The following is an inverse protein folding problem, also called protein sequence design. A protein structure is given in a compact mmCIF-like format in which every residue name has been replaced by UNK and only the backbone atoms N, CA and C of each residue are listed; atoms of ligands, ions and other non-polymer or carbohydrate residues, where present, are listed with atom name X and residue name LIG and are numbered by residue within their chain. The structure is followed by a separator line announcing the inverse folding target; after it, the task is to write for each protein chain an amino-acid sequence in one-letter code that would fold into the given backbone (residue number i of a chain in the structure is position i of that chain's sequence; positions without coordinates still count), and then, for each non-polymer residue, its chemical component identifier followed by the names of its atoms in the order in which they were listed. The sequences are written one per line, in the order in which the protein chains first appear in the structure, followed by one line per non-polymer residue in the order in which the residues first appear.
data_IF_535844357455
#
_entry.id   IF_535844357455
#
_cell.length_a   1.000
_cell.length_b   1.000
_cell.length_c   1.000
_cell.angle_alpha   90.00
_cell.angle_beta   90.00
_cell.angle_gamma   90.00
#
_symmetry.space_group_name_H-M   'P 1'
#
loop_
_entity.id
_entity.type
_entity.pdbx_description
1 polymer ?
#
# COMPACT_ATOMS: atom_id res chain seq x y z
N UNK A 1 -16.83 13.45 -18.66
CA UNK A 1 -15.85 13.89 -17.83
C UNK A 1 -16.84 13.35 -16.42
N UNK A 2 -16.24 12.13 -16.45
CA UNK A 2 -16.45 11.23 -15.13
C UNK A 2 -15.09 11.74 -14.61
N UNK A 3 -15.44 11.83 -13.15
CA UNK A 3 -13.75 12.91 -12.07
C UNK A 3 -13.47 11.47 -11.71
N UNK A 4 -12.62 10.71 -12.11
CA UNK A 4 -11.76 9.63 -11.94
C UNK A 4 -11.58 10.17 -10.39
N UNK A 5 -11.93 9.61 -9.09
CA UNK A 5 -11.61 9.70 -7.72
C UNK A 5 -10.46 9.46 -7.39
N UNK A 6 -9.19 9.88 -7.51
CA UNK A 6 -8.04 9.21 -6.76
C UNK A 6 -8.07 9.27 -4.95
N UNK A 7 -8.50 8.17 -4.88
CA UNK A 7 -8.24 7.78 -3.19
C UNK A 7 -6.90 8.44 -2.89
N UNK A 8 -6.19 9.13 -2.10
CA UNK A 8 -5.11 9.29 -1.54
C UNK A 8 -3.92 8.04 -1.47
N UNK A 9 -4.49 7.08 -1.22
CA UNK A 9 -3.88 5.87 -0.56
C UNK A 9 -3.74 5.23 -1.86
N UNK A 10 -4.29 5.53 -3.21
CA UNK A 10 -3.76 4.60 -4.49
C UNK A 10 -2.21 5.20 -5.04
N UNK A 11 -2.28 6.39 -4.66
CA UNK A 11 -1.14 6.91 -5.63
C UNK A 11 0.51 6.19 -5.05
N UNK A 12 0.23 5.62 -3.41
CA UNK A 12 1.97 4.91 -3.60
C UNK A 12 1.75 3.75 -3.79
N UNK A 13 0.27 3.08 -3.74
CA UNK A 13 0.24 1.74 -4.29
C UNK A 13 0.72 1.37 -5.82
N UNK A 14 0.12 2.46 -7.09
CA UNK A 14 0.50 2.54 -8.05
C UNK A 14 1.69 2.71 -8.44
N UNK A 15 2.86 3.61 -8.03
CA UNK A 15 4.19 3.42 -8.49
C UNK A 15 4.31 1.90 -8.49
N UNK A 16 4.49 0.98 -7.50
CA UNK A 16 5.13 0.16 -7.45
C UNK A 16 4.37 -1.14 -7.98
N UNK A 17 3.18 -1.35 -7.99
CA UNK A 17 2.19 -2.47 -8.06
C UNK A 17 1.53 -2.43 -9.95
N UNK A 18 2.66 -0.82 -10.72
CA UNK A 18 2.61 -1.18 -12.66
C UNK A 18 4.53 -1.72 -12.34
N UNK A 19 5.21 -1.41 -11.70
CA UNK A 19 6.57 -1.44 -11.97
C UNK A 19 7.52 -0.55 -11.89
N UNK A 20 6.59 0.76 -11.72
CA UNK A 20 7.51 1.81 -12.17
C UNK A 20 7.83 2.37 -11.14
N UNK A 21 8.19 2.50 -9.81
CA UNK A 21 9.01 2.73 -9.09
C UNK A 21 9.64 1.12 -8.23
N UNK A 22 10.45 1.23 -7.73
CA UNK A 22 10.58 0.58 -6.52
C UNK A 22 9.76 0.63 -4.84
N UNK A 23 9.39 -0.59 -4.67
CA UNK A 23 8.63 -0.33 -3.17
C UNK A 23 9.77 -0.27 -1.91
N UNK A 24 9.74 1.01 -1.48
CA UNK A 24 10.46 0.78 0.29
C UNK A 24 9.73 0.86 1.66
N UNK A 25 9.85 0.32 2.19
CA UNK A 25 9.99 0.31 3.50
C UNK A 25 10.77 0.70 4.29
N UNK A 26 10.92 2.00 5.10
CA UNK A 26 11.78 2.70 5.95
C UNK A 26 11.92 1.35 7.13
N UNK A 27 11.36 1.11 7.84
CA UNK A 27 11.08 0.28 8.99
C UNK A 27 11.50 -1.43 8.22
N UNK A 28 11.21 -1.88 6.89
CA UNK A 28 11.85 -3.30 7.09
C UNK A 28 13.26 -3.22 6.97
N UNK A 29 13.80 -3.53 8.49
CA UNK A 29 15.15 -4.02 8.80
C UNK A 29 15.59 -5.42 8.06
N UNK A 30 17.10 -5.79 7.42
CA UNK A 30 17.36 -6.92 7.17
C UNK A 30 17.80 -7.66 8.34
N UNK A 31 17.16 -7.32 9.40
CA UNK A 31 17.44 -8.16 10.59
C UNK A 31 16.25 -9.18 11.38
N UNK A 32 16.28 -10.26 10.98
CA UNK A 32 16.26 -11.41 11.14
C UNK A 32 16.79 -12.58 11.36
N UNK A 33 17.88 -12.28 12.19
CA UNK A 33 18.94 -13.42 13.04
C UNK A 33 17.29 -13.75 13.83
N UNK A 34 16.61 -14.87 13.58
CA UNK A 34 16.03 -16.06 14.33
C UNK A 34 14.67 -16.41 13.51
N UNK A 35 14.90 -17.44 12.58
CA UNK A 35 13.44 -18.40 12.07
C UNK A 35 11.98 -18.34 12.90
N UNK A 36 11.46 -17.20 12.70
CA UNK A 36 10.03 -16.36 12.98
C UNK A 36 9.31 -15.28 11.89
N UNK A 37 10.33 -14.44 11.18
CA UNK A 37 9.91 -13.83 10.51
C UNK A 37 9.32 -14.65 9.22
N UNK A 38 7.74 -15.13 9.28
CA UNK A 38 7.02 -15.80 7.83
C UNK A 38 6.98 -14.64 6.40
N UNK A 39 7.34 -13.58 6.71
CA UNK A 39 6.75 -12.54 5.59
C UNK A 39 7.80 -11.82 5.72
N UNK A 40 8.20 -11.04 4.90
CA UNK A 40 9.47 -9.89 4.07
C UNK A 40 8.70 -8.98 3.57
N UNK A 41 8.85 -7.89 4.87
CA UNK A 41 7.49 -6.26 5.29
C UNK A 41 8.61 -5.34 4.43
N UNK A 42 9.78 -5.76 3.58
CA UNK A 42 11.28 -4.97 2.30
C UNK A 42 10.25 -5.21 0.93
N UNK A 43 9.37 -6.27 1.06
CA UNK A 43 8.38 -6.33 -0.41
C UNK A 43 6.74 -5.92 0.16
N UNK A 44 6.29 -5.64 -0.60
CA UNK A 44 4.80 -4.80 -0.67
C UNK A 44 3.73 -6.30 -0.49
N UNK A 45 2.78 -5.85 0.35
CA UNK A 45 1.48 -6.87 0.32
C UNK A 45 1.23 -6.75 -1.07
N UNK A 46 1.46 -8.07 -1.71
CA UNK A 46 0.60 -8.05 -3.51
C UNK A 46 -0.76 -8.67 -3.33
N UNK A 47 -1.84 -7.59 -2.86
CA UNK A 47 -3.34 -8.29 -3.31
C UNK A 47 -3.36 -8.42 -4.71
N UNK A 48 -3.49 -10.20 -5.35
CA UNK A 48 -4.07 -10.10 -6.15
C UNK A 48 -5.44 -9.66 -7.03
N UNK A 49 -6.26 -9.88 -8.02
CA UNK A 49 -7.63 -9.35 -7.95
C UNK A 49 -8.71 -10.37 -7.61
N UNK A 50 -8.40 -11.90 -7.79
CA UNK A 50 -8.93 -13.09 -7.35
C UNK A 50 -8.74 -13.41 -5.93
N UNK A 51 -7.77 -12.84 -5.41
CA UNK A 51 -7.12 -13.01 -3.81
C UNK A 51 -8.37 -13.00 -2.93
N UNK A 52 -8.60 -13.91 -2.26
CA UNK A 52 -10.15 -13.94 -1.51
C UNK A 52 -9.57 -12.88 0.46
N UNK A 53 -9.81 -12.58 0.88
CA UNK A 53 -9.30 -11.84 2.31
C UNK A 53 -10.97 -11.77 3.23
N UNK A 54 -10.06 -11.92 4.39
CA UNK A 54 -11.23 -11.71 5.42
C UNK A 54 -11.61 -10.24 5.86
N UNK A 55 -11.43 -9.45 4.76
CA UNK A 55 -11.97 -8.17 4.73
C UNK A 55 -13.28 -8.33 3.87
N UNK A 56 -14.87 -8.34 3.55
CA UNK A 56 -15.21 -8.18 2.75
C UNK A 56 -15.13 -7.09 1.70
N UNK A 57 -15.24 -7.14 0.46
CA UNK A 57 -15.02 -5.97 -0.97
C UNK A 57 -16.38 -5.68 -0.44
N UNK A 58 -16.79 -4.57 0.11
CA UNK A 58 -18.01 -3.54 -0.06
C UNK A 58 -18.86 -3.59 -0.89
N UNK A 59 -17.85 -3.50 -2.33
CA UNK A 59 -18.40 -3.66 -3.75
C UNK A 59 -18.62 -5.10 -4.19
N UNK A 60 -18.27 -5.78 -4.20
CA UNK A 60 -18.26 -7.28 -4.58
C UNK A 60 -19.51 -7.75 -4.92
N UNK A 61 -20.69 -8.74 -5.83
CA UNK A 61 -21.36 -8.91 -5.73
C UNK A 61 -21.36 -10.44 -5.46
N UNK A 62 -20.45 -10.79 -6.39
CA UNK A 62 -20.13 -12.24 -5.92
C UNK A 62 -20.35 -13.21 -4.67
N UNK A 63 -20.77 -14.50 -4.99
CA UNK A 63 -20.67 -14.78 -3.29
C UNK A 63 -19.46 -15.16 -3.07
N UNK A 64 -18.46 -14.62 -2.04
CA UNK A 64 -17.30 -15.26 -1.23
C UNK A 64 -17.35 -16.34 -1.40
N UNK A 65 -15.89 -17.21 -2.35
CA UNK A 65 -15.31 -17.79 -2.32
C UNK A 65 -15.44 -18.81 -0.97
N UNK A 66 -15.34 -20.35 -0.46
CA UNK A 66 -14.93 -20.54 0.75
C UNK A 66 -13.13 -20.09 1.35
N UNK A 67 -13.21 -19.45 2.26
CA UNK A 67 -12.28 -19.21 2.61
C UNK A 67 -11.41 -20.51 3.41
N UNK A 68 -10.21 -20.49 3.75
CA UNK A 68 -9.95 -21.78 3.88
C UNK A 68 -9.90 -21.79 6.11
N UNK A 69 -10.90 -23.21 5.73
CA UNK A 69 -11.14 -23.50 7.25
C UNK A 69 -10.12 -23.51 8.65
N UNK A 70 -8.72 -23.75 7.88
CA UNK A 70 -7.66 -23.92 8.79
C UNK A 70 -7.15 -22.08 8.74
N UNK A 71 -6.88 -21.39 8.22
CA UNK A 71 -6.79 -19.62 8.50
C UNK A 71 -8.01 -19.49 8.99
N UNK A 72 -9.35 -19.41 8.87
CA UNK A 72 -10.07 -19.36 9.70
C UNK A 72 -10.15 -19.41 11.44
N UNK A 73 -9.75 -21.03 11.40
CA UNK A 73 -9.58 -21.42 12.77
C UNK A 73 -8.59 -20.50 13.36
N UNK A 74 -7.43 -20.64 12.56
CA UNK A 74 -5.95 -19.76 13.34
C UNK A 74 -6.43 -18.06 13.65
N UNK A 75 -6.62 -17.74 12.90
CA UNK A 75 -7.11 -16.34 13.07
C UNK A 75 -7.89 -16.24 14.18
N UNK A 76 -9.23 -16.91 14.15
CA UNK A 76 -9.87 -16.90 15.08
C UNK A 76 -9.12 -17.06 16.65
N UNK A 77 -8.85 -18.33 16.65
CA UNK A 77 -7.10 -18.32 18.27
C UNK A 77 -6.49 -17.34 18.07
N UNK A 78 -5.74 -16.65 17.21
CA UNK A 78 -5.23 -15.61 17.51
C UNK A 78 -5.66 -14.46 18.06
N UNK A 79 -7.28 -14.06 17.54
CA UNK A 79 -8.20 -13.06 18.38
C UNK A 79 -8.02 -13.20 19.74
N UNK A 80 -8.36 -14.45 20.31
CA UNK A 80 -8.89 -14.78 21.58
C UNK A 80 -8.04 -15.03 22.65
N UNK A 81 -6.46 -15.45 21.95
CA UNK A 81 -5.16 -15.15 22.45
C UNK A 81 -5.25 -13.79 22.71
N UNK A 82 -4.86 -12.57 21.59
CA UNK A 82 -5.32 -11.24 21.63
C UNK A 82 -5.64 -11.10 22.97
N UNK A 83 -6.65 -11.32 23.03
CA UNK A 83 -8.14 -10.69 24.11
C UNK A 83 -7.60 -11.32 25.36
N UNK A 84 -7.74 -12.10 25.72
CA UNK A 84 -6.82 -12.94 26.78
C UNK A 84 -5.49 -12.46 27.40
N UNK A 85 -4.94 -11.43 26.44
CA UNK A 85 -3.87 -10.91 27.05
C UNK A 85 -2.08 -11.97 26.86
N UNK A 86 -2.58 -12.84 25.68
CA UNK A 86 -1.32 -13.98 25.53
C UNK A 86 -0.90 -13.28 24.24
N UNK A 87 -0.05 -12.29 24.17
CA UNK A 87 -0.04 -11.75 22.73
C UNK A 87 1.11 -12.80 21.94
N UNK A 88 1.96 -13.70 22.53
CA UNK A 88 3.21 -14.99 22.29
C UNK A 88 2.45 -15.67 21.67
N UNK A 89 1.47 -16.37 22.16
CA UNK A 89 0.80 -17.39 21.71
C UNK A 89 -0.19 -16.55 20.28
N UNK A 90 -0.93 -14.88 20.51
CA UNK A 90 -1.89 -14.49 19.27
C UNK A 90 -0.82 -14.31 18.19
N UNK A 91 0.75 -14.24 17.79
CA UNK A 91 1.81 -14.21 17.20
C UNK A 91 1.80 -15.64 16.41
N UNK A 92 1.76 -16.85 17.47
CA UNK A 92 2.56 -17.50 16.78
C UNK A 92 0.96 -18.23 15.55
N UNK A 93 -0.30 -18.22 16.31
CA UNK A 93 -1.96 -18.22 15.30
C UNK A 93 -2.00 -17.20 14.64
N UNK A 94 -1.40 -16.01 14.66
CA UNK A 94 -1.16 -15.03 13.17
C UNK A 94 -0.45 -15.42 12.61
N UNK A 95 0.76 -15.67 12.74
CA UNK A 95 1.65 -16.33 11.22
C UNK A 95 1.30 -17.65 11.04
N UNK A 96 0.87 -18.66 11.62
CA UNK A 96 -0.16 -19.66 11.26
C UNK A 96 -1.07 -19.43 9.89
N UNK A 97 -1.92 -18.20 10.40
CA UNK A 97 -3.11 -18.14 9.30
C UNK A 97 -2.29 -17.15 7.97
N UNK A 98 -1.35 -16.35 8.37
CA UNK A 98 -0.71 -15.92 7.04
C UNK A 98 -0.17 -16.86 6.04
N UNK A 99 0.12 -18.08 6.71
CA UNK A 99 0.53 -19.32 6.05
C UNK A 99 -0.13 -19.34 4.41
N UNK A 100 -1.28 -19.75 5.10
CA UNK A 100 -2.62 -20.08 4.10
C UNK A 100 -3.14 -18.65 3.72
N UNK A 101 -3.61 -17.48 4.26
CA UNK A 101 -3.67 -16.29 3.52
C UNK A 101 -2.78 -15.19 3.66
N UNK A 102 -1.33 -14.97 2.58
CA UNK A 102 -0.04 -14.49 2.45
C UNK A 102 -0.22 -13.07 2.34
N UNK A 103 -1.42 -12.75 1.67
CA UNK A 103 -1.53 -11.42 1.23
C UNK A 103 -2.39 -10.98 1.57
N UNK A 104 -3.64 -11.44 2.78
CA UNK A 104 -4.35 -10.89 3.81
C UNK A 104 -4.14 -9.59 4.41
N UNK A 105 -4.46 -8.03 4.03
CA UNK A 105 -4.24 -7.26 4.44
C UNK A 105 -4.85 -7.17 6.29
N UNK A 106 -5.97 -8.00 6.87
CA UNK A 106 -6.42 -7.75 7.89
C UNK A 106 -5.67 -8.49 8.98
N UNK A 107 -5.20 -9.42 8.22
CA UNK A 107 -4.53 -10.56 9.38
C UNK A 107 -2.87 -9.69 9.64
N UNK A 108 -2.20 -9.26 8.27
CA UNK A 108 -1.03 -8.37 8.66
C UNK A 108 -1.46 -7.23 9.22
N UNK A 109 -2.66 -6.78 9.59
CA UNK A 109 -2.91 -5.51 10.46
C UNK A 109 -2.50 -5.86 12.15
N UNK A 110 -3.80 -7.25 12.06
CA UNK A 110 -3.73 -7.95 13.20
C UNK A 110 -2.12 -8.52 13.61
N UNK A 111 -1.28 -8.82 12.77
CA UNK A 111 0.22 -8.79 13.22
C UNK A 111 0.64 -7.48 13.87
N UNK A 112 0.74 -6.49 12.96
CA UNK A 112 1.17 -5.25 13.74
C UNK A 112 0.09 -4.80 15.22
N UNK A 113 -0.68 -5.01 15.54
CA UNK A 113 -1.37 -5.00 16.50
C UNK A 113 -1.08 -5.63 17.97
N UNK A 114 -0.59 -7.13 17.02
CA UNK A 114 0.15 -8.26 18.19
C UNK A 114 1.13 -7.61 18.53
N UNK A 115 2.46 -7.50 17.43
CA UNK A 115 3.46 -6.79 17.52
C UNK A 115 3.67 -5.71 18.81
N UNK A 116 2.37 -4.45 18.35
CA UNK A 116 2.57 -3.46 19.42
C UNK A 116 2.58 -3.73 20.21
N UNK A 117 1.04 -4.71 20.81
CA UNK A 117 1.41 -5.13 22.24
C UNK A 117 2.49 -5.67 22.62
N UNK A 118 3.37 -6.66 22.50
CA UNK A 118 4.57 -6.84 22.58
C UNK A 118 5.52 -5.92 22.95
N UNK A 119 5.28 -4.87 22.67
CA UNK A 119 5.89 -3.38 22.23
C UNK A 119 7.16 -3.93 21.39
N UNK A 120 7.09 -4.82 20.18
CA UNK A 120 8.29 -4.33 19.29
C UNK A 120 7.85 -3.95 18.20
N UNK A 121 8.37 -2.00 18.11
CA UNK A 121 7.95 -1.53 17.55
C UNK A 121 8.42 -1.28 16.37
N UNK A 122 9.07 -2.22 15.91
CA UNK A 122 10.49 -2.04 14.93
C UNK A 122 9.36 -3.41 13.74
N UNK A 123 8.92 -4.23 14.31
CA UNK A 123 8.08 -6.08 13.51
C UNK A 123 6.47 -4.77 13.10
N UNK A 124 5.90 -3.73 14.71
CA UNK A 124 4.54 -3.07 14.54
C UNK A 124 4.94 -2.43 12.88
N UNK A 125 5.65 -1.21 13.30
CA UNK A 125 6.08 -0.68 12.19
C UNK A 125 5.93 -0.98 10.75
N UNK A 126 7.29 -2.21 10.47
CA UNK A 126 7.39 -2.57 9.34
C UNK A 126 6.12 -2.95 8.86
N UNK A 127 5.22 -3.87 9.50
CA UNK A 127 4.05 -4.43 9.11
C UNK A 127 3.00 -3.61 8.56
N UNK A 128 2.54 -2.46 9.77
CA UNK A 128 2.00 -1.23 9.34
C UNK A 128 2.31 -0.58 7.89
N UNK A 129 3.55 -0.49 7.86
CA UNK A 129 3.72 0.15 6.74
C UNK A 129 3.32 -0.55 5.74
N UNK A 130 3.36 -1.61 5.62
CA UNK A 130 3.07 -2.70 4.42
C UNK A 130 1.75 -2.73 3.95
N UNK A 131 0.90 -2.64 5.21
CA UNK A 131 -0.15 -2.75 5.33
C UNK A 131 -0.85 -1.40 4.39
N UNK A 132 -0.35 -0.12 4.87
CA UNK A 132 -0.75 1.10 4.79
C UNK A 132 -0.46 1.81 3.45
N UNK A 133 0.33 0.75 2.57
CA UNK A 133 0.94 0.97 1.53
C UNK A 133 -0.16 0.45 0.65
N UNK A 134 -1.08 -0.39 0.81
CA UNK A 134 -2.03 -0.82 -0.08
C UNK A 134 -3.55 -0.73 0.53
N UNK A 135 -3.30 0.13 1.54
CA UNK A 135 -4.57 0.35 1.92
C UNK A 135 -4.96 1.07 3.08
N UNK A 136 -6.20 1.80 3.48
CA UNK A 136 -6.68 2.49 4.89
C UNK A 136 -6.24 1.06 5.68
N UNK A 137 -6.08 1.57 6.86
CA UNK A 137 -5.71 0.95 8.20
C UNK A 137 -7.10 0.90 8.96
N UNK A 138 -7.27 0.18 10.26
CA UNK A 138 -8.37 0.25 10.56
C UNK A 138 -8.64 1.45 11.52
N UNK A 139 -10.23 1.29 11.78
CA UNK A 139 -10.46 2.58 12.15
C UNK A 139 -11.10 2.22 13.82
N UNK A 140 -11.16 3.30 14.63
CA UNK A 140 -11.17 3.19 15.94
C UNK A 140 -12.54 2.07 16.35
N UNK A 141 -13.22 1.55 16.13
CA UNK A 141 -13.86 0.80 16.11
C UNK A 141 -14.26 -0.88 16.51
N UNK A 142 -13.35 -0.71 14.45
CA UNK A 142 -12.28 -2.02 14.83
C UNK A 142 -11.19 -2.31 15.54
N UNK A 143 -10.70 -1.55 16.13
CA UNK A 143 -9.33 -2.01 16.45
C UNK A 143 -9.75 -1.96 18.12
N UNK A 144 -10.46 -1.00 18.75
CA UNK A 144 -11.33 -1.05 20.15
C UNK A 144 -11.89 -2.23 20.15
N UNK A 145 -12.49 -2.86 19.37
CA UNK A 145 -13.88 -4.38 19.35
C UNK A 145 -12.52 -5.38 19.62
N UNK A 146 -11.07 -5.55 19.42
CA UNK A 146 -10.45 -6.33 19.67
C UNK A 146 -9.95 -6.72 21.25
N UNK A 147 -9.99 -5.74 21.78
CA UNK A 147 -9.48 -5.69 23.20
C UNK A 147 -10.51 -6.14 24.27
N UNK A 148 -10.36 -6.28 25.18
CA UNK A 148 -11.46 -6.83 26.14
C UNK A 148 -12.01 -5.40 26.72
N UNK A 149 -11.02 -4.22 26.99
CA UNK A 149 -11.45 -2.95 27.19
C UNK A 149 -10.58 -2.24 27.01
N UNK A 150 -11.22 -0.52 26.73
CA UNK A 150 -10.21 0.58 26.29
C UNK A 150 -9.28 0.69 27.42
N UNK A 151 -9.19 0.22 28.43
CA UNK A 151 -8.39 0.34 29.43
C UNK A 151 -6.84 -0.28 29.50
N UNK A 152 -7.05 -1.41 28.86
CA UNK A 152 -5.98 -2.26 28.76
C UNK A 152 -4.80 -1.90 27.11
N UNK A 153 -5.74 -1.14 26.14
CA UNK A 153 -5.48 -0.63 25.06
C UNK A 153 -4.98 0.91 25.68
N UNK A 154 -5.88 1.48 26.63
CA UNK A 154 -4.63 2.60 27.05
C UNK A 154 -3.42 2.70 27.40
N UNK A 155 -3.34 1.57 28.44
CA UNK A 155 -2.26 1.06 29.15
C UNK A 155 -0.84 1.08 28.09
N UNK A 156 -1.17 0.29 27.00
CA UNK A 156 -0.33 -0.09 25.78
C UNK A 156 0.14 1.51 25.38
N UNK A 157 -0.87 2.25 25.32
CA UNK A 157 -0.78 3.82 24.44
C UNK A 157 0.31 4.52 25.23
N UNK A 158 -0.14 4.33 26.15
CA UNK A 158 1.12 5.09 27.16
C UNK A 158 2.46 4.51 27.61
N UNK A 159 2.41 3.59 27.45
CA UNK A 159 3.82 2.56 27.00
C UNK A 159 4.90 3.26 26.00
N UNK A 160 3.73 2.82 24.72
CA UNK A 160 4.49 3.52 23.69
C UNK A 160 4.70 5.22 23.79
N UNK A 161 4.08 5.76 24.00
CA UNK A 161 4.75 6.99 24.51
C UNK A 161 5.56 7.48 25.61
N UNK A 162 5.38 6.86 26.52
CA UNK A 162 7.01 6.49 27.26
C UNK A 162 8.60 6.46 26.79
N UNK A 163 8.20 5.53 25.78
CA UNK A 163 9.14 4.73 24.91
C UNK A 163 9.55 5.83 24.21
N UNK A 164 8.78 6.64 23.25
CA UNK A 164 9.35 7.56 22.56
C UNK A 164 9.91 8.46 22.88
N UNK A 165 9.23 8.82 24.19
CA UNK A 165 9.87 10.04 25.14
C UNK A 165 11.45 9.80 25.11
N UNK A 166 11.78 8.68 25.74
CA UNK A 166 13.12 8.17 26.03
C UNK A 166 13.74 7.64 24.60
N UNK A 167 13.17 7.90 23.63
CA UNK A 167 14.17 7.31 22.37
C UNK A 167 13.55 8.18 21.09
N UNK A 168 13.96 9.21 21.21
CA UNK A 168 13.43 10.42 20.29
C UNK A 168 13.21 10.40 19.21
N UNK A 169 14.74 10.03 18.71
CA UNK A 169 15.64 8.63 17.47
C UNK A 169 14.67 7.61 16.93
N UNK A 170 14.02 7.01 17.47
CA UNK A 170 13.62 5.99 16.74
C UNK A 170 12.38 6.26 16.53
N UNK A 171 12.32 6.03 14.84
CA UNK A 171 11.66 6.23 13.71
C UNK A 171 10.77 5.37 13.61
N UNK A 172 10.53 4.18 14.06
CA UNK A 172 9.83 3.09 14.02
C UNK A 172 8.63 3.18 15.24
N UNK A 173 8.92 3.38 16.45
CA UNK A 173 8.00 3.51 17.66
C UNK A 173 7.07 5.01 17.16
N UNK A 174 7.88 5.97 16.71
CA UNK A 174 6.90 7.13 16.70
C UNK A 174 6.11 6.96 15.08
N UNK A 175 6.65 6.17 14.32
CA UNK A 175 5.17 5.87 12.85
C UNK A 175 4.07 4.95 13.68
N UNK A 176 4.62 4.15 14.80
CA UNK A 176 3.66 3.26 15.22
C UNK A 176 2.86 4.08 15.97
N UNK A 177 3.37 5.19 16.64
CA UNK A 177 2.15 5.82 17.39
C UNK A 177 1.77 7.29 17.04
N UNK A 178 2.05 7.25 15.90
CA UNK A 178 1.20 8.10 14.49
C UNK A 178 0.08 7.45 13.83
N UNK A 179 0.43 5.98 13.77
CA UNK A 179 -0.84 5.49 13.56
C UNK A 179 -1.66 5.10 14.84
N UNK A 180 -1.27 4.79 15.85
CA UNK A 180 -2.58 4.77 17.43
C UNK A 180 -3.27 6.02 17.12
N UNK A 181 -2.83 7.14 17.03
CA UNK A 181 -3.21 8.66 17.04
C UNK A 181 -4.11 8.85 15.90
N UNK A 182 -4.04 8.29 14.68
CA UNK A 182 -4.98 8.57 13.60
C UNK A 182 -6.07 7.74 13.74
N UNK A 183 -6.08 6.75 14.46
CA UNK A 183 -6.96 5.64 14.79
C UNK A 183 -7.65 5.64 15.67
N UNK A 184 -7.21 6.58 16.63
CA UNK A 184 -8.08 7.21 17.63
C UNK A 184 -8.63 8.61 17.50
N UNK A 185 -8.09 8.17 16.75
CA UNK A 185 -8.71 10.18 16.59
C UNK A 185 -8.39 11.40 17.35
N UNK A 186 -6.93 11.34 17.33
CA UNK A 186 -6.09 12.66 18.12
C UNK A 186 -5.25 13.19 16.91
N UNK A 187 -5.91 13.80 16.24
CA UNK A 187 -5.13 14.50 14.64
C UNK A 187 -4.37 14.82 15.51
N UNK A 188 -4.27 16.16 15.80
CA UNK A 188 -3.12 16.94 16.72
C UNK A 188 -1.87 16.19 16.31
N UNK A 189 -1.97 15.38 17.33
CA UNK A 189 -0.96 15.16 18.08
C UNK A 189 -0.36 13.75 17.13
N UNK A 190 -1.77 13.32 16.41
CA UNK A 190 -0.80 12.49 15.09
C UNK A 190 -0.19 13.16 14.08
N UNK A 191 -0.33 14.73 13.34
CA UNK A 191 0.35 15.22 12.58
C UNK A 191 1.54 15.70 13.66
N UNK A 192 1.84 15.76 14.89
CA UNK A 192 3.10 16.24 15.20
C UNK A 192 4.08 14.83 14.96
N UNK A 193 3.65 13.63 15.00
CA UNK A 193 4.35 12.69 14.80
C UNK A 193 4.48 12.77 13.42
N UNK A 194 4.11 12.63 12.55
CA UNK A 194 4.27 12.70 11.27
C UNK A 194 5.04 13.34 10.83
N UNK A 195 4.63 15.00 10.88
CA UNK A 195 5.30 16.52 10.43
C UNK A 195 7.45 15.51 10.87
N UNK A 196 7.74 14.79 12.67
CA UNK A 196 9.11 14.40 12.57
C UNK A 196 9.48 13.70 11.70
N UNK A 197 8.50 12.37 11.51
CA UNK A 197 8.99 11.50 10.51
C UNK A 197 9.23 12.19 9.06
N UNK A 198 8.56 12.92 8.39
CA UNK A 198 8.51 13.52 7.44
C UNK A 198 9.25 14.52 7.15
N UNK A 199 10.15 15.15 8.31
CA UNK A 199 11.21 16.05 8.61
C UNK A 199 12.83 14.86 8.71
N UNK A 200 12.32 14.38 9.18
CA UNK A 200 13.47 12.93 8.66
C UNK A 200 13.68 11.75 7.87
N UNK A 201 13.03 11.91 7.15
CA UNK A 201 12.77 11.03 5.83
C UNK A 201 11.92 11.64 4.81
N UNK A 202 12.19 12.78 4.31
CA UNK A 202 11.61 13.09 3.44
C UNK A 202 10.89 12.78 2.04
N UNK A 203 11.05 11.38 1.75
CA UNK A 203 10.71 11.02 0.80
C UNK A 203 10.09 9.29 1.57
N UNK A 204 9.58 9.01 2.87
CA UNK A 204 8.61 8.24 3.12
C UNK A 204 6.86 8.54 2.74
N UNK A 205 6.92 8.25 1.98
CA UNK A 205 5.40 8.62 0.84
C UNK A 205 4.42 8.33 1.76
N UNK A 206 3.96 7.29 2.31
CA UNK A 206 3.14 6.89 3.56
C UNK A 206 3.38 7.57 4.17
N UNK A 207 4.25 8.38 5.48
CA UNK A 207 3.87 9.30 6.23
C UNK A 207 3.72 10.40 5.73
N UNK A 208 4.05 10.62 4.77
CA UNK A 208 3.68 12.11 3.86
C UNK A 208 2.18 11.89 3.62
N UNK A 209 1.58 10.85 2.94
CA UNK A 209 0.28 10.88 2.96
C UNK A 209 -0.93 10.29 4.11
N UNK A 210 0.01 10.10 5.36
CA UNK A 210 -0.81 10.03 6.26
C UNK A 210 -0.77 11.26 7.03
N UNK A 211 0.43 12.23 6.27
CA UNK A 211 0.43 13.55 6.79
C UNK A 211 -1.05 14.77 5.97
N UNK A 212 -1.16 14.73 5.29
CA UNK A 212 -1.70 15.38 4.04
C UNK A 212 -2.66 14.69 4.41
N UNK A 213 -3.70 13.99 4.60
CA UNK A 213 -4.57 13.25 4.85
C UNK A 213 -5.46 13.87 5.89
N UNK A 214 -4.54 14.40 7.06
CA UNK A 214 -5.05 15.29 8.21
C UNK A 214 -4.63 16.63 8.34
N UNK A 215 -3.67 17.02 7.58
CA UNK A 215 -3.29 18.55 7.26
C UNK A 215 -2.34 18.86 5.81
N UNK A 216 -3.73 18.96 4.88
CA UNK A 216 -3.46 18.98 3.43
C UNK A 216 -2.71 20.39 3.21
N UNK A 217 -2.27 21.23 4.01
CA UNK A 217 -1.90 21.96 3.92
C UNK A 217 -0.09 22.28 4.40
N UNK A 218 0.23 21.06 4.83
CA UNK A 218 1.62 20.75 5.66
C UNK A 218 3.00 20.72 4.72
N UNK A 219 3.15 21.41 5.12
CA UNK A 219 4.77 21.39 4.53
C UNK A 219 5.95 20.38 4.49
N UNK A 220 6.06 20.32 3.33
CA UNK A 220 6.73 18.45 3.05
C UNK A 220 8.36 18.91 3.23
N UNK A 221 9.35 19.15 3.78
CA UNK A 221 10.57 19.56 3.51
C UNK A 221 11.41 19.19 2.19
N UNK A 222 12.11 19.69 1.56
CA UNK A 222 12.73 18.66 0.39
C UNK A 222 11.83 18.10 -0.47
N UNK A 223 10.27 18.74 -0.98
CA UNK A 223 9.45 17.53 -1.78
C UNK A 223 10.01 17.19 -2.74
N UNK A 224 9.65 16.13 -3.21
CA UNK A 224 10.39 14.67 -4.72
C UNK A 224 9.27 16.23 -5.60
N UNK A 225 10.50 16.75 -6.46
CA UNK A 225 10.48 17.51 -7.33
C UNK A 225 9.12 16.78 -8.28
N UNK A 226 7.96 17.48 -8.63
CA UNK A 226 7.24 17.20 -9.62
C UNK A 226 7.18 17.66 -11.01
N UNK A 227 7.37 16.37 -12.06
CA UNK A 227 8.68 16.39 -12.86
C UNK A 227 6.95 16.17 -13.81
N UNK A 228 6.62 17.08 -15.09
CA UNK A 228 5.65 17.35 -15.82
C UNK A 228 5.97 16.95 -17.03
N UNK A 229 5.55 15.39 -17.13
CA UNK A 229 5.59 15.11 -18.63
C UNK A 229 5.12 15.81 -19.86
N UNK A 230 5.66 15.20 -20.72
CA UNK A 230 6.03 16.41 -22.52
C UNK A 230 4.35 15.72 -22.90
N UNK A 231 3.80 17.01 -23.05
CA UNK A 231 2.22 16.65 -23.37
C UNK A 231 2.10 16.13 -25.25
N UNK A 232 1.54 15.80 -25.57
CA UNK A 232 1.30 15.21 -27.09
C UNK A 232 0.84 16.52 -27.86
N UNK A 233 1.28 16.45 -28.92
CA UNK A 233 1.20 18.09 -29.67
C UNK A 233 0.13 17.67 -30.70
N UNK A 234 -0.95 16.36 -30.76
CA UNK A 234 -1.90 16.25 -31.50
C UNK A 234 -3.31 15.40 -30.04
N UNK A 235 -4.23 15.81 -30.61
CA UNK A 235 -5.48 15.15 -29.51
C UNK A 235 -5.17 13.61 -29.65
N UNK A 236 -4.99 12.84 -28.56
CA UNK A 236 -5.14 11.41 -28.45
C UNK A 236 -6.36 10.92 -28.36
N UNK A 237 -6.61 9.54 -29.16
CA UNK A 237 -8.00 9.15 -29.01
C UNK A 237 -7.47 7.54 -29.17
N UNK A 238 -8.76 6.83 -28.25
CA UNK A 238 -8.79 5.66 -27.65
C UNK A 238 -8.19 4.84 -28.61
N UNK A 239 -8.70 4.39 -29.92
CA UNK A 239 -8.34 4.08 -30.57
C UNK A 239 -6.73 3.52 -31.26
N UNK A 240 -6.02 4.99 -30.69
CA UNK A 240 -4.34 4.90 -31.08
C UNK A 240 -3.78 3.90 -30.00
N UNK A 241 -4.55 3.79 -29.03
CA UNK A 241 -4.34 3.22 -27.59
C UNK A 241 -4.26 1.35 -27.65
N UNK A 242 -5.13 0.70 -28.18
CA UNK A 242 -5.95 -0.08 -28.46
C UNK A 242 -4.81 -1.04 -29.27
N UNK A 243 -4.99 -2.04 -28.51
CA UNK A 243 -3.87 -3.27 -28.53
C UNK A 243 -2.84 -3.90 -27.39
N UNK A 244 -2.40 -4.57 -27.68
CA UNK A 244 -0.98 -5.62 -27.69
C UNK A 244 0.05 -4.28 -27.64
N UNK A 245 0.81 -4.47 -25.97
CA UNK A 245 2.40 -3.53 -26.49
C UNK A 245 3.06 -4.14 -25.18
N UNK A 246 4.43 -4.07 -25.78
CA UNK A 246 5.68 -4.85 -24.79
C UNK A 246 6.42 -3.12 -24.66
N UNK A 247 7.34 -3.60 -23.61
CA UNK A 247 8.39 -2.83 -23.11
C UNK A 247 9.57 -3.72 -22.04
N UNK A 248 10.62 -2.84 -22.39
CA UNK A 248 11.61 -3.35 -21.22
C UNK A 248 12.42 -1.98 -20.97
N UNK A 249 12.35 -1.62 -19.90
CA UNK A 249 13.13 -0.83 -18.96
C UNK A 249 13.47 -1.03 -17.68
N UNK A 250 14.96 -1.13 -17.52
CA UNK A 250 16.29 -1.71 -16.80
C UNK A 250 15.84 -3.50 -17.22
N UNK A 251 15.70 -3.78 -15.42
CA UNK A 251 15.78 -5.52 -15.63
C UNK A 251 14.33 -6.24 -15.85
N UNK A 252 13.11 -5.25 -16.12
CA UNK A 252 11.79 -5.46 -16.29
C UNK A 252 11.16 -5.63 -17.53
N UNK A 253 10.60 -6.43 -17.26
CA UNK A 253 9.45 -6.52 -18.92
C UNK A 253 8.28 -6.07 -18.62
N UNK A 254 7.21 -5.49 -19.66
CA UNK A 254 6.19 -5.11 -19.04
C UNK A 254 5.44 -5.76 -20.61
N UNK A 255 3.98 -5.99 -20.02
CA UNK A 255 2.78 -6.24 -21.01
C UNK A 255 1.83 -5.82 -20.67
N UNK A 256 1.44 -4.68 -21.94
CA UNK A 256 0.06 -3.82 -21.83
C UNK A 256 -0.89 -4.63 -22.71
N UNK A 257 -1.94 -5.05 -22.37
CA UNK A 257 -3.02 -4.85 -23.34
C UNK A 257 -3.93 -3.84 -23.15
N UNK A 258 -4.56 -2.92 -23.86
CA UNK A 258 -5.72 -1.97 -24.19
C UNK A 258 -6.72 -2.60 -24.42
N UNK A 259 -7.84 -3.05 -24.15
CA UNK A 259 -8.66 -3.77 -25.27
C UNK A 259 -10.09 -2.95 -25.81
N UNK A 260 -10.76 -3.09 -26.84
CA UNK A 260 -11.59 -2.33 -27.45
C UNK A 260 -12.86 -1.81 -26.71
N UNK A 261 -13.32 -2.84 -25.54
CA UNK A 261 -14.24 -3.34 -24.64
C UNK A 261 -13.55 -2.38 -23.03
N UNK A 262 -12.43 -1.48 -23.10
CA UNK A 262 -12.12 -0.65 -22.33
C UNK A 262 -11.61 -1.48 -21.13
N UNK A 263 -11.34 -2.73 -21.44
CA UNK A 263 -10.69 -3.86 -20.21
C UNK A 263 -9.06 -3.50 -20.76
N UNK A 264 -8.41 -3.39 -19.53
CA UNK A 264 -6.96 -3.49 -19.78
C UNK A 264 -6.04 -4.78 -18.99
N UNK A 265 -5.40 -5.13 -19.17
CA UNK A 265 -4.47 -5.69 -18.60
C UNK A 265 -2.69 -5.86 -18.48
N UNK A 266 -2.17 -5.20 -17.43
CA UNK A 266 -0.56 -5.37 -17.28
C UNK A 266 -0.04 -5.93 -16.34
N UNK A 267 1.13 -6.63 -16.77
CA UNK A 267 1.80 -7.53 -16.35
C UNK A 267 2.96 -6.91 -16.60
N UNK A 268 3.88 -6.89 -15.53
CA UNK A 268 5.49 -6.86 -15.60
C UNK A 268 6.23 -7.85 -14.59
N UNK A 269 6.78 -7.86 -14.88
CA UNK A 269 8.30 -9.02 -14.98
C UNK A 269 9.14 -8.39 -14.58
N UNK A 270 10.03 -8.91 -12.90
CA UNK A 270 10.74 -7.92 -12.47
C UNK A 270 11.67 -9.70 -11.41
N UNK A 271 13.01 -9.70 -11.59
CA UNK A 271 13.83 -10.57 -10.51
C UNK A 271 13.06 -11.87 -10.67
N UNK A 272 12.36 -12.14 -11.80
CA UNK A 272 11.76 -13.55 -11.68
C UNK A 272 10.47 -13.52 -11.08
N UNK A 273 9.53 -12.29 -10.68
CA UNK A 273 8.48 -12.32 -10.05
C UNK A 273 7.59 -11.69 -11.14
N UNK A 274 6.74 -12.14 -11.38
CA UNK A 274 5.52 -11.53 -11.93
C UNK A 274 4.55 -11.17 -11.44
N UNK A 275 4.34 -9.71 -11.59
CA UNK A 275 3.05 -9.25 -11.09
C UNK A 275 1.62 -8.34 -12.56
N UNK A 276 0.70 -9.13 -11.80
CA UNK A 276 -0.43 -8.07 -12.82
C UNK A 276 -1.62 -7.72 -12.27
N UNK A 277 -1.80 -6.63 -13.40
CA UNK A 277 -2.99 -6.01 -12.44
C UNK A 277 -3.89 -5.96 -13.66
N UNK A 278 -5.38 -5.64 -13.57
CA UNK A 278 -6.59 -5.94 -14.49
C UNK A 278 -7.22 -4.55 -14.14
N UNK A 279 -7.99 -4.27 -15.00
CA UNK A 279 -9.42 -3.25 -14.11
C UNK A 279 -9.91 -2.26 -15.79
N UNK A 280 -10.38 -1.59 -15.82
CA UNK A 280 -10.84 -0.58 -16.56
C UNK A 280 -9.61 0.73 -17.17
N UNK A 281 -9.90 0.56 -18.82
CA UNK A 281 -9.00 1.90 -18.92
C UNK A 281 -9.42 3.19 -19.49
N UNK A 282 -9.28 4.53 -19.60
CA UNK A 282 -10.24 5.86 -20.80
C UNK A 282 -9.09 6.59 -20.88
N UNK A 283 -8.78 7.08 -22.00
CA UNK A 283 -8.30 7.91 -22.18
C UNK A 283 -8.73 9.72 -22.35
N UNK A 284 -8.21 10.88 -22.27
CA UNK A 284 -8.91 11.77 -22.86
C UNK A 284 -7.83 12.57 -23.82
N UNK A 285 -8.60 13.55 -24.58
CA UNK A 285 -7.82 14.19 -25.36
C UNK A 285 -6.45 14.70 -25.24
N UNK A 286 -6.04 15.26 -23.56
CA UNK A 286 -4.61 15.60 -23.71
C UNK A 286 -3.64 14.66 -23.71
N UNK A 287 -4.16 13.00 -23.97
CA UNK A 287 -3.43 12.06 -23.75
C UNK A 287 -2.68 11.54 -22.63
N UNK A 288 -3.61 11.80 -21.35
CA UNK A 288 -3.64 11.34 -20.08
C UNK A 288 -5.29 9.97 -20.11
N UNK A 289 -4.04 8.98 -20.12
CA UNK A 289 -4.20 7.15 -19.87
C UNK A 289 -4.72 7.25 -18.38
N UNK A 290 -6.16 7.20 -17.92
CA UNK A 290 -6.48 6.56 -16.86
C UNK A 290 -6.64 5.01 -16.84
N UNK A 291 -6.31 4.06 -15.53
CA UNK A 291 -6.25 2.94 -15.73
C UNK A 291 -6.88 2.37 -14.15
N UNK A 292 -7.90 2.21 -14.14
CA UNK A 292 -8.94 2.56 -12.76
C UNK A 292 -8.87 0.36 -12.30
N UNK A 293 -8.26 0.12 -11.44
CA UNK A 293 -8.01 -1.16 -10.69
C UNK A 293 -9.19 -1.53 -9.81
N UNK A 294 -9.37 -2.88 -10.26
CA UNK A 294 -10.53 -3.66 -10.00
C UNK A 294 -10.54 -3.32 -8.41
N UNK A 295 -9.43 -3.51 -7.82
CA UNK A 295 -9.99 -3.50 -6.47
C UNK A 295 -9.34 -2.26 -5.11
N UNK A 296 -8.76 -0.98 -6.24
CA UNK A 296 -8.11 -0.10 -5.54
C UNK A 296 -7.46 0.71 -6.18
N UNK A 297 -8.12 1.77 -6.84
CA UNK A 297 -7.25 2.89 -7.15
C UNK A 297 -7.09 3.43 -9.05
N UNK A 298 -6.18 4.75 -8.98
CA UNK A 298 -6.26 4.86 -11.04
C UNK A 298 -4.86 5.40 -10.71
N UNK A 299 -4.68 4.32 -11.89
CA UNK A 299 -3.14 4.89 -12.28
C UNK A 299 -2.97 5.94 -13.17
N UNK A 300 -2.52 6.90 -13.48
CA UNK A 300 -2.52 8.09 -14.50
C UNK A 300 -1.61 8.17 -15.37
N UNK A 301 -1.49 8.13 -16.53
CA UNK A 301 -0.12 8.65 -17.15
C UNK A 301 -0.60 9.52 -18.00
N UNK A 302 0.97 9.88 -18.57
CA UNK A 302 0.60 10.87 -19.93
C UNK A 302 1.70 9.71 -20.98
N UNK A 303 0.77 9.28 -22.33
CA UNK A 303 0.90 8.99 -23.18
C UNK A 303 1.39 10.58 -24.39
N UNK A 304 2.55 9.64 -24.88
CA UNK A 304 2.69 10.31 -25.95
C UNK A 304 2.93 8.96 -27.53
N UNK A 305 2.05 9.14 -28.49
CA UNK A 305 1.64 7.87 -29.10
C UNK A 305 2.55 8.25 -30.78
N UNK A 306 3.24 7.40 -30.65
CA UNK A 306 4.08 7.96 -32.45
C UNK A 306 3.91 6.56 -33.68
N UNK A 307 2.94 6.48 -34.53
CA UNK A 307 2.72 5.21 -34.76
C UNK A 307 2.88 4.07 -33.60
N UNK A 308 3.67 2.91 -34.21
CA UNK A 308 3.41 1.85 -33.22
C UNK A 308 4.43 2.13 -31.92
N UNK A 309 4.72 2.81 -31.49
CA UNK A 309 5.65 3.14 -30.13
C UNK A 309 4.76 4.25 -29.28
N UNK A 310 4.72 3.64 -28.11
CA UNK A 310 4.45 4.64 -26.88
C UNK A 310 4.92 5.01 -25.79
N UNK A 311 5.09 6.31 -25.21
CA UNK A 311 6.08 6.68 -24.81
C UNK A 311 4.54 6.81 -23.36
N UNK A 312 5.59 5.98 -22.14
CA UNK A 312 4.63 6.32 -20.76
C UNK A 312 4.74 6.76 -20.24
N UNK A 313 4.66 7.69 -19.68
CA UNK A 313 5.16 8.66 -17.73
C UNK A 313 4.10 8.71 -17.01
N UNK A 314 4.28 7.97 -16.12
CA UNK A 314 3.09 7.80 -15.09
C UNK A 314 3.50 9.44 -14.12
N UNK A 315 2.14 10.11 -14.29
CA UNK A 315 1.32 11.02 -13.47
C UNK A 315 2.05 11.02 -12.03
N UNK A 316 2.72 11.88 -11.50
CA UNK A 316 2.69 11.70 -10.23
C UNK A 316 4.37 10.95 -9.79
N UNK A 317 5.10 10.34 -10.65
CA UNK A 317 6.43 10.31 -10.80
C UNK A 317 6.95 11.79 -10.10
N UNK A 318 7.98 11.39 -9.11
CA UNK A 318 8.83 12.57 -8.12
C UNK A 318 9.50 12.13 -8.11
N UNK A 319 10.88 11.16 -9.14
CA UNK A 319 11.84 10.71 -9.44
C UNK A 319 12.37 11.28 -10.23
N UNK A 320 11.54 11.17 -11.87
CA UNK A 320 11.80 11.87 -12.87
C UNK A 320 12.59 10.63 -13.83
N UNK A 321 11.88 9.68 -13.61
CA UNK A 321 12.29 8.73 -14.41
C UNK A 321 11.86 8.69 -15.74
N UNK A 322 12.74 8.02 -16.96
CA UNK A 322 12.27 8.17 -18.24
C UNK A 322 11.42 7.36 -18.63
N UNK A 323 10.50 7.35 -19.67
CA UNK A 323 9.55 6.94 -19.91
C UNK A 323 9.40 5.38 -20.15
N UNK A 324 8.35 4.64 -19.53
CA UNK A 324 8.71 3.33 -20.90
C UNK A 324 7.74 3.64 -22.17
N UNK A 325 8.82 2.90 -23.06
CA UNK A 325 8.84 2.95 -23.92
C UNK A 325 8.41 1.68 -24.62
N UNK A 326 7.00 1.65 -24.51
CA UNK A 326 6.39 0.67 -25.24
C UNK A 326 6.24 0.75 -26.80
N UNK A 327 6.07 -0.40 -27.52
CA UNK A 327 6.04 -1.24 -29.22
C UNK A 327 4.89 -2.22 -28.96
N UNK A 328 4.64 -1.77 -30.23
CA UNK A 328 2.89 -2.34 -30.07
C UNK A 328 3.15 -3.54 -31.02
N UNK A 329 2.76 -4.92 -30.21
CA UNK A 329 2.78 -6.17 -31.04
C UNK A 329 2.12 -6.32 -32.69
#
# INVERSE_FOLDING_TARGET
MTAFGVTTWAVNRVGWAFGYNSYVNPYATSYVDNSSAYYDYSQPIVMTPDEQTLAADPASTEPPAALPETALSSFDQARNEFYDGDYDAALKSTDAALKEMPNDTAIHEFRALVTFALADYQQSAATLYAVLSVGPGWDWTTLSGLYPSVDVYTEQLRALESYCKKNPSDQASRFVLAYQYVTAGHNDAAIEQLQGLVKANPQDQVSIQMLQRLDPDAEIPNPAKKVEPPKPADPVEAKQLQGDWEATRDKSTYEMELAENQEFTWKFTTDGKTQEVRGIWSVDKDGVLAMEMNDSGVMLAQTIVKGNDLEFYMLGDTTGNDPIDFQKK
#
